data_IF_377710949405
#
_entry.id   IF_377710949405
#
_cell.length_a   1.000
_cell.length_b   1.000
_cell.length_c   1.000
_cell.angle_alpha   90.00
_cell.angle_beta   90.00
_cell.angle_gamma   90.00
#
_symmetry.space_group_name_H-M   'P 1'
#
loop_
_entity.id
_entity.type
_entity.pdbx_description
1 polymer ?
#
# COMPACT_ATOMS: atom_id res chain seq x y z
N UNK A 1 20.59 -25.60 -11.03
CA UNK A 1 20.20 -25.16 -9.95
C UNK A 1 19.18 -23.89 -10.35
N UNK A 2 18.14 -23.99 -10.28
CA UNK A 2 16.73 -23.41 -10.54
C UNK A 2 16.43 -22.01 -10.55
N UNK A 3 16.56 -21.18 -11.08
CA UNK A 3 16.71 -19.64 -11.18
C UNK A 3 14.61 -20.07 -11.30
N UNK A 4 14.17 -19.38 -10.28
CA UNK A 4 12.53 -19.13 -9.39
C UNK A 4 11.91 -18.00 -10.28
N UNK A 5 11.51 -18.04 -11.59
CA UNK A 5 10.41 -17.12 -12.13
C UNK A 5 10.40 -15.56 -11.77
N UNK A 6 10.89 -14.73 -12.94
CA UNK A 6 10.02 -13.63 -12.51
C UNK A 6 8.92 -13.59 -13.14
N UNK A 7 7.16 -13.08 -12.65
CA UNK A 7 6.39 -13.37 -13.34
C UNK A 7 6.27 -12.23 -14.33
N UNK A 8 5.85 -12.56 -15.42
CA UNK A 8 5.55 -11.37 -17.05
C UNK A 8 5.33 -10.11 -16.37
N UNK A 9 4.38 -9.76 -15.28
CA UNK A 9 4.00 -8.73 -14.58
C UNK A 9 5.70 -7.95 -13.74
N UNK A 10 6.69 -8.33 -13.20
CA UNK A 10 7.76 -8.13 -13.37
C UNK A 10 8.65 -7.60 -14.42
N UNK A 11 8.97 -7.97 -15.48
CA UNK A 11 9.22 -7.77 -16.79
C UNK A 11 8.36 -6.31 -16.95
N UNK A 12 7.14 -6.64 -17.26
CA UNK A 12 6.52 -5.46 -17.85
C UNK A 12 6.37 -4.08 -16.94
N UNK A 13 6.39 -4.67 -15.78
CA UNK A 13 7.05 -3.29 -14.78
C UNK A 13 8.61 -2.55 -14.92
N UNK A 14 9.23 -3.64 -15.27
CA UNK A 14 10.84 -3.21 -15.55
C UNK A 14 10.98 -2.35 -17.07
N UNK A 15 10.11 -3.10 -17.99
CA UNK A 15 9.74 -2.23 -19.09
C UNK A 15 9.82 -0.67 -18.99
N UNK A 16 8.05 -0.65 -17.95
CA UNK A 16 7.94 1.22 -17.47
C UNK A 16 9.01 1.91 -17.34
N UNK A 17 9.84 1.07 -15.95
CA UNK A 17 10.92 1.56 -14.96
C UNK A 17 11.69 1.95 -16.32
N UNK A 18 12.21 1.25 -16.93
CA UNK A 18 13.59 1.84 -18.21
C UNK A 18 13.07 2.86 -19.00
N UNK A 19 12.08 3.41 -18.48
CA UNK A 19 11.37 4.72 -19.49
C UNK A 19 11.03 5.82 -18.36
N UNK A 20 11.26 5.71 -17.46
CA UNK A 20 10.58 7.10 -16.48
C UNK A 20 9.54 6.46 -16.45
N UNK A 21 9.13 5.71 -16.01
CA UNK A 21 7.50 5.49 -15.88
C UNK A 21 7.21 4.60 -15.28
N UNK A 22 5.57 3.87 -14.56
CA UNK A 22 5.29 3.27 -13.88
C UNK A 22 4.55 2.08 -14.68
N UNK A 23 3.83 0.84 -14.09
CA UNK A 23 2.50 0.09 -15.05
C UNK A 23 1.61 0.68 -14.41
N UNK A 24 0.55 0.97 -15.13
CA UNK A 24 -0.10 1.99 -15.53
C UNK A 24 -1.45 1.22 -14.04
N UNK A 25 -1.66 2.13 -12.80
CA UNK A 25 -2.71 2.17 -12.50
C UNK A 25 -4.40 2.37 -12.59
N UNK A 26 -5.33 1.70 -12.68
CA UNK A 26 -6.99 2.71 -12.37
C UNK A 26 -7.16 3.19 -11.10
N UNK A 27 -6.98 4.40 -11.25
CA UNK A 27 -7.31 4.97 -9.62
C UNK A 27 -8.84 5.70 -9.58
N UNK A 28 -9.16 6.23 -10.70
CA UNK A 28 -10.85 7.06 -10.84
C UNK A 28 -11.35 6.08 -11.79
N UNK A 29 -12.60 7.08 -12.16
CA UNK A 29 -13.44 6.38 -13.54
C UNK A 29 -13.42 7.09 -14.50
N UNK A 30 -12.47 7.93 -14.25
CA UNK A 30 -12.19 9.04 -15.32
C UNK A 30 -10.58 8.23 -16.06
N UNK A 31 -9.81 7.37 -15.09
CA UNK A 31 -8.67 6.32 -15.53
C UNK A 31 -9.26 5.61 -16.41
N UNK A 32 -10.13 4.92 -15.95
CA UNK A 32 -10.89 3.19 -16.62
C UNK A 32 -11.67 3.97 -17.60
N UNK A 33 -12.39 5.50 -17.59
CA UNK A 33 -12.83 6.08 -19.51
C UNK A 33 -11.99 5.94 -20.01
N UNK A 34 -10.64 6.76 -19.49
CA UNK A 34 -9.18 7.01 -20.41
C UNK A 34 -8.50 5.70 -20.98
N UNK A 35 -8.18 4.88 -20.11
CA UNK A 35 -7.53 3.67 -20.57
C UNK A 35 -8.67 2.81 -22.09
N UNK A 36 -9.69 3.20 -21.60
CA UNK A 36 -10.74 2.56 -22.80
C UNK A 36 -10.94 2.79 -23.87
N UNK A 37 -10.52 4.00 -24.25
CA UNK A 37 -10.20 4.74 -25.17
C UNK A 37 -9.06 4.81 -25.72
N UNK A 38 -8.07 5.09 -24.87
CA UNK A 38 -6.56 5.30 -25.06
C UNK A 38 -5.77 3.75 -25.84
N UNK A 39 -6.06 2.76 -24.95
CA UNK A 39 -5.96 1.47 -25.33
C UNK A 39 -6.16 1.04 -26.80
N UNK A 40 -7.66 0.69 -26.91
CA UNK A 40 -7.99 0.59 -28.04
C UNK A 40 -7.34 0.94 -28.91
N UNK A 41 -7.72 2.75 -28.81
CA UNK A 41 -6.79 4.12 -30.39
C UNK A 41 -5.22 3.31 -30.03
N UNK A 42 -4.58 3.05 -29.78
CA UNK A 42 -3.00 2.47 -29.54
C UNK A 42 -2.73 1.34 -29.92
N UNK A 43 -3.33 0.07 -29.72
CA UNK A 43 -3.46 -1.50 -30.47
C UNK A 43 -4.14 -1.35 -31.33
N UNK A 44 -5.57 -0.81 -31.86
CA UNK A 44 -5.42 -0.14 -33.32
C UNK A 44 -4.62 0.08 -34.55
N UNK A 45 -4.02 0.98 -34.24
CA UNK A 45 -3.08 2.09 -34.74
C UNK A 45 -1.60 1.28 -34.79
N UNK A 46 -0.99 0.33 -33.87
CA UNK A 46 -0.02 -0.47 -34.04
C UNK A 46 -0.36 -1.63 -34.97
N UNK A 47 -1.52 -2.28 -35.62
CA UNK A 47 -1.71 -3.56 -35.69
C UNK A 47 -1.76 -3.48 -37.58
N UNK A 48 -0.61 -3.91 -38.05
CA UNK A 48 -0.31 -4.83 -39.16
C UNK A 48 -0.69 -6.37 -39.47
N UNK A 49 -1.11 -6.94 -40.43
CA UNK A 49 -1.81 -8.31 -40.42
C UNK A 49 -0.57 -8.98 -39.77
N UNK A 50 -0.83 -10.09 -39.18
CA UNK A 50 -0.25 -11.71 -38.82
C UNK A 50 0.03 -11.61 -37.79
N UNK A 51 0.23 -10.91 -36.60
CA UNK A 51 0.73 -11.61 -35.21
C UNK A 51 -0.41 -12.06 -34.41
N UNK A 52 0.07 -12.86 -33.43
CA UNK A 52 -1.04 -13.36 -32.36
C UNK A 52 -1.68 -12.65 -31.70
N UNK A 53 -3.09 -12.79 -31.44
CA UNK A 53 -3.83 -11.80 -31.19
C UNK A 53 -3.77 -11.61 -29.47
N UNK A 54 -2.87 -10.76 -29.03
CA UNK A 54 -2.44 -10.59 -27.56
C UNK A 54 -4.08 -9.30 -27.35
N UNK A 55 -4.75 -9.96 -26.50
CA UNK A 55 -6.31 -8.70 -26.10
C UNK A 55 -5.81 -7.95 -24.79
N UNK A 56 -4.98 -8.26 -24.42
CA UNK A 56 -4.96 -7.88 -22.40
C UNK A 56 -3.67 -6.77 -22.32
N UNK A 57 -4.08 -5.75 -21.55
CA UNK A 57 -2.95 -4.84 -20.86
C UNK A 57 -3.06 -5.29 -19.55
N UNK A 58 -1.73 -5.58 -19.22
CA UNK A 58 -1.03 -5.55 -17.43
C UNK A 58 -0.77 -4.42 -16.96
N UNK A 59 -2.14 -4.04 -15.77
CA UNK A 59 -1.99 -3.35 -14.84
C UNK A 59 -0.78 -3.62 -13.15
N UNK A 60 -0.79 -2.37 -12.95
CA UNK A 60 0.01 -2.25 -11.62
C UNK A 60 -0.18 -3.34 -10.34
N UNK A 61 -1.70 -3.88 -10.64
CA UNK A 61 -2.35 -5.02 -9.83
C UNK A 61 -2.18 -6.13 -9.53
N UNK A 62 -1.75 -6.32 -8.43
CA UNK A 62 -1.03 -8.05 -8.00
C UNK A 62 -2.11 -8.20 -6.63
N UNK A 63 -2.31 -9.93 -6.61
CA UNK A 63 -2.84 -10.58 -5.29
C UNK A 63 -1.29 -10.34 -4.57
N UNK A 64 -1.52 -10.53 -3.29
CA UNK A 64 -0.30 -11.05 -2.12
C UNK A 64 -1.31 -11.66 -1.17
N UNK A 65 -0.94 -12.85 -0.75
CA UNK A 65 -1.47 -13.88 0.68
C UNK A 65 -2.21 -12.87 1.65
N UNK A 66 -3.18 -13.22 2.26
CA UNK A 66 -3.60 -12.36 2.77
C UNK A 66 -4.85 -13.49 3.95
N UNK A 67 -4.14 -14.15 4.52
CA UNK A 67 -5.04 -15.80 5.11
C UNK A 67 -5.63 -16.46 4.09
N UNK A 68 -7.31 -16.88 4.17
CA UNK A 68 -7.96 -17.24 3.04
C UNK A 68 -8.50 -16.14 1.88
N UNK A 69 -8.46 -15.00 1.88
CA UNK A 69 -8.35 -14.05 0.60
C UNK A 69 -7.46 -13.63 0.01
N UNK A 70 -7.07 -13.46 -0.60
CA UNK A 70 -5.90 -12.26 -1.37
C UNK A 70 -6.00 -10.91 -1.08
N UNK A 71 -5.28 -10.28 -0.28
CA UNK A 71 -5.26 -8.50 -0.86
C UNK A 71 -4.79 -7.89 -2.13
N UNK A 72 -5.54 -7.04 -2.88
CA UNK A 72 -4.80 -6.83 -3.89
C UNK A 72 -4.55 -5.51 -4.07
N UNK A 73 -3.01 -5.19 -4.67
CA UNK A 73 -2.04 -4.39 -4.22
C UNK A 73 -1.08 -3.64 -5.75
N UNK A 74 -1.11 -2.68 -5.51
CA UNK A 74 -0.51 -1.67 -6.61
C UNK A 74 1.24 -2.04 -6.54
N UNK A 75 1.87 -2.24 -7.88
CA UNK A 75 3.16 -2.14 -7.60
C UNK A 75 3.93 -1.05 -8.28
N UNK A 76 5.24 -0.38 -7.98
CA UNK A 76 6.18 -1.31 -7.10
C UNK A 76 5.71 -0.84 -5.67
N UNK A 77 4.88 0.07 -5.63
CA UNK A 77 4.27 -0.54 -3.69
C UNK A 77 3.29 -0.92 -3.44
N UNK A 78 3.18 -2.01 -2.39
CA UNK A 78 2.40 -3.15 -2.43
C UNK A 78 1.00 -2.08 -0.78
N UNK A 79 0.65 -1.01 -1.98
CA UNK A 79 -1.03 -0.13 -1.28
C UNK A 79 -1.77 -1.29 -2.08
N UNK A 80 -2.39 -1.77 -0.34
CA UNK A 80 -3.81 -2.10 -0.87
C UNK A 80 -4.94 -1.42 -1.30
N UNK A 81 -5.70 -2.24 -2.46
CA UNK A 81 -6.06 -0.97 -2.92
C UNK A 81 -7.45 -0.86 -2.46
N UNK A 82 -8.28 0.31 -1.99
CA UNK A 82 -9.63 0.38 -1.51
C UNK A 82 -10.46 0.46 -2.69
N UNK A 83 -10.29 0.77 -4.07
CA UNK A 83 -11.21 1.00 -5.00
C UNK A 83 -10.85 0.17 -5.87
N UNK A 84 -11.74 -0.81 -6.55
CA UNK A 84 -11.27 -1.89 -7.22
C UNK A 84 -12.04 -1.75 -8.46
N UNK A 85 -11.97 -2.07 -9.76
CA UNK A 85 -12.75 -2.11 -10.86
C UNK A 85 -13.03 -3.00 -11.60
N UNK A 86 -12.90 -4.28 -10.85
CA UNK A 86 -13.52 -5.10 -11.34
C UNK A 86 -14.82 -5.36 -12.57
N UNK A 87 -14.63 -6.39 -13.10
CA UNK A 87 -15.89 -6.51 -14.27
C UNK A 87 -16.97 -7.58 -13.20
N UNK A 88 -18.14 -7.71 -13.75
CA UNK A 88 -19.18 -8.71 -13.00
C UNK A 88 -18.56 -9.92 -13.38
N UNK A 89 -18.36 -10.78 -12.30
CA UNK A 89 -17.96 -12.34 -11.80
C UNK A 89 -16.15 -11.96 -11.28
N UNK A 90 -15.39 -11.27 -11.64
CA UNK A 90 -14.16 -11.25 -11.05
C UNK A 90 -13.84 -10.60 -9.73
N UNK A 91 -12.86 -10.93 -9.11
CA UNK A 91 -11.95 -11.51 -9.30
C UNK A 91 -11.86 -13.16 -9.61
N UNK A 92 -11.47 -14.30 -10.10
CA UNK A 92 -11.92 -15.53 -10.20
C UNK A 92 -11.11 -16.42 -9.09
N UNK A 93 -11.59 -17.51 -9.06
CA UNK A 93 -11.20 -17.88 -7.75
C UNK A 93 -10.32 -18.86 -7.95
N UNK A 94 -9.11 -19.02 -7.71
CA UNK A 94 -7.84 -19.46 -7.77
C UNK A 94 -7.48 -20.81 -6.68
N UNK A 95 -6.45 -21.71 -6.75
CA UNK A 95 -6.40 -22.97 -5.93
C UNK A 95 -5.62 -22.09 -5.27
N UNK A 96 -4.63 -20.96 -5.76
CA UNK A 96 -3.56 -20.13 -5.07
C UNK A 96 -3.75 -19.06 -5.73
N UNK A 97 -2.93 -17.60 -5.15
CA UNK A 97 -3.12 -16.45 -5.37
C UNK A 97 -1.54 -15.82 -5.41
N UNK A 98 -0.53 -16.54 -5.10
CA UNK A 98 0.56 -16.01 -5.38
C UNK A 98 1.26 -15.06 -6.85
N UNK A 99 1.01 -16.01 -7.76
CA UNK A 99 0.91 -15.83 -9.06
C UNK A 99 -0.20 -14.94 -9.55
N UNK A 100 -1.20 -13.81 -9.53
CA UNK A 100 -2.35 -13.59 -9.92
C UNK A 100 -2.38 -12.03 -10.22
N UNK A 101 -2.32 -11.57 -11.32
CA UNK A 101 -1.87 -10.61 -11.89
C UNK A 101 -3.62 -9.79 -12.58
N UNK A 102 -3.21 -8.69 -12.65
CA UNK A 102 -4.68 -7.87 -13.18
C UNK A 102 -4.51 -7.18 -14.15
N UNK A 103 -5.28 -7.60 -15.37
CA UNK A 103 -5.38 -6.67 -16.76
C UNK A 103 -6.14 -6.26 -16.71
N UNK A 104 -6.56 -5.22 -17.91
CA UNK A 104 -7.25 -4.48 -18.41
C UNK A 104 -7.76 -5.53 -20.05
N UNK A 105 -9.09 -6.23 -20.54
CA UNK A 105 -8.88 -6.92 -21.44
C UNK A 105 -10.45 -5.89 -22.43
N UNK A 106 -9.75 -6.92 -23.68
CA UNK A 106 -10.95 -6.72 -25.24
C UNK A 106 -11.70 -6.49 -24.57
N UNK A 107 -12.85 -7.78 -23.87
CA UNK A 107 -13.78 -8.13 -23.64
C UNK A 107 -14.55 -7.26 -23.11
N UNK A 108 -13.64 -6.19 -22.19
CA UNK A 108 -14.68 -5.36 -21.33
C UNK A 108 -14.26 -4.18 -21.83
N UNK A 109 -13.45 -4.02 -23.82
CA UNK A 109 -12.93 -2.92 -23.73
C UNK A 109 -11.74 -1.96 -22.89
N UNK A 110 -10.94 -2.52 -22.57
CA UNK A 110 -9.81 -2.76 -21.50
C UNK A 110 -10.39 -1.26 -20.51
N UNK A 111 -11.71 -1.65 -19.38
CA UNK A 111 -12.44 -0.61 -19.23
C UNK A 111 -12.03 -1.15 -17.67
N UNK A 112 -12.54 -2.86 -17.62
CA UNK A 112 -12.49 -3.50 -16.02
C UNK A 112 -11.43 -4.35 -15.78
N UNK A 113 -11.27 -4.24 -14.70
CA UNK A 113 -10.47 -5.55 -14.32
C UNK A 113 -10.98 -6.90 -14.23
N UNK A 114 -9.63 -7.53 -14.99
CA UNK A 114 -9.65 -9.20 -14.91
C UNK A 114 -8.33 -9.66 -14.37
N UNK A 115 -8.56 -10.74 -13.40
CA UNK A 115 -7.83 -11.34 -12.75
C UNK A 115 -7.34 -12.59 -13.54
N UNK A 116 -5.80 -13.04 -13.93
CA UNK A 116 -5.62 -13.73 -14.50
C UNK A 116 -4.07 -14.36 -14.18
N UNK A 117 -3.45 -15.13 -14.32
CA UNK A 117 -1.86 -15.66 -14.37
C UNK A 117 -1.04 -14.76 -14.53
N UNK A 118 -0.06 -14.16 -13.64
CA UNK A 118 0.77 -13.32 -14.19
C UNK A 118 1.82 -13.66 -15.75
N UNK A 119 1.66 -15.22 -15.85
CA UNK A 119 2.68 -15.70 -17.15
C UNK A 119 2.08 -15.67 -18.35
N UNK A 120 0.51 -14.83 -18.06
CA UNK A 120 0.02 -14.31 -19.88
C UNK A 120 0.88 -13.50 -20.18
N UNK A 121 0.80 -13.57 -21.76
CA UNK A 121 1.39 -12.49 -22.50
C UNK A 121 0.54 -11.36 -22.49
N UNK A 122 0.64 -10.14 -21.89
CA UNK A 122 -0.17 -8.97 -22.54
C UNK A 122 1.08 -7.91 -23.19
N UNK A 123 -0.01 -6.70 -23.36
CA UNK A 123 0.64 -5.29 -23.59
C UNK A 123 0.60 -4.54 -22.37
N UNK A 124 1.49 -3.83 -22.36
CA UNK A 124 1.89 -3.14 -21.13
C UNK A 124 1.60 -1.07 -21.30
N UNK A 125 0.46 -0.67 -20.45
CA UNK A 125 0.47 0.46 -20.53
C UNK A 125 1.64 1.22 -19.44
N UNK A 126 2.27 2.24 -19.70
CA UNK A 126 2.76 2.76 -18.80
C UNK A 126 2.68 4.16 -17.76
N UNK A 127 2.63 4.41 -17.16
CA UNK A 127 1.59 5.86 -16.76
C UNK A 127 3.36 6.54 -16.00
N UNK A 128 3.09 7.81 -16.73
CA UNK A 128 4.29 8.99 -15.91
C UNK A 128 3.46 9.96 -15.42
N UNK A 129 3.83 10.93 -14.51
CA UNK A 129 3.07 12.21 -13.96
C UNK A 129 3.43 12.74 -15.32
N UNK A 130 3.34 14.11 -15.60
CA UNK A 130 3.23 14.64 -16.48
C UNK A 130 4.23 15.81 -15.85
N UNK A 131 5.46 16.23 -16.45
CA UNK A 131 6.55 16.80 -16.19
C UNK A 131 5.90 18.36 -16.01
N UNK A 132 4.82 18.48 -14.48
CA UNK A 132 5.32 19.52 -13.63
C UNK A 132 6.30 19.94 -13.51
N UNK A 133 7.13 21.06 -13.41
CA UNK A 133 8.45 21.65 -12.73
C UNK A 133 8.12 21.79 -11.11
N UNK A 134 7.22 21.27 -10.64
CA UNK A 134 6.81 20.86 -9.25
C UNK A 134 5.91 19.90 -8.98
N UNK A 135 6.92 18.69 -9.16
CA UNK A 135 6.64 17.44 -8.26
C UNK A 135 6.65 17.80 -6.71
N UNK A 136 5.93 17.66 -5.75
CA UNK A 136 6.91 17.89 -4.61
C UNK A 136 8.12 16.83 -4.33
N UNK A 137 8.87 17.30 -3.89
CA UNK A 137 10.30 16.45 -4.02
C UNK A 137 10.30 14.94 -3.06
N UNK A 138 10.11 13.97 -3.68
CA UNK A 138 10.64 12.65 -2.77
C UNK A 138 12.05 12.53 -1.55
N UNK A 139 11.27 12.60 -0.63
CA UNK A 139 12.71 12.45 0.18
C UNK A 139 13.28 10.89 0.28
N UNK A 140 14.80 11.20 0.73
CA UNK A 140 15.05 9.84 1.48
C UNK A 140 15.79 9.42 2.42
N UNK A 141 15.65 8.47 3.33
CA UNK A 141 16.07 8.18 4.60
C UNK A 141 16.48 6.96 4.52
N UNK A 142 18.17 7.40 5.00
CA UNK A 142 18.49 5.84 4.98
C UNK A 142 18.27 5.25 6.14
N UNK A 143 18.18 3.64 6.45
CA UNK A 143 17.27 2.54 7.71
C UNK A 143 18.81 2.70 8.81
N UNK A 144 20.15 3.52 8.20
CA UNK A 144 21.37 2.81 9.27
C UNK A 144 21.20 4.43 9.95
N UNK A 145 20.33 5.66 10.11
CA UNK A 145 20.49 7.06 10.77
C UNK A 145 18.93 6.67 11.37
N UNK A 146 18.44 7.32 12.16
CA UNK A 146 17.16 7.73 12.99
C UNK A 146 16.51 8.45 12.08
N UNK A 147 15.24 8.28 11.78
CA UNK A 147 14.31 8.75 11.00
C UNK A 147 13.76 9.86 11.86
N UNK A 148 13.79 11.16 11.16
CA UNK A 148 12.77 11.82 11.76
C UNK A 148 12.24 13.19 11.00
N UNK A 149 11.15 13.56 11.50
CA UNK A 149 10.28 14.26 10.63
C UNK A 149 9.54 15.56 11.39
N UNK A 150 9.35 16.90 11.27
CA UNK A 150 8.86 17.68 12.36
C UNK A 150 8.00 19.00 11.13
N UNK A 151 6.60 19.12 11.90
CA UNK A 151 6.14 20.27 11.71
C UNK A 151 6.67 21.51 12.33
N UNK A 152 7.34 22.28 11.96
CA UNK A 152 7.55 23.21 12.98
C UNK A 152 6.77 24.52 12.42
N UNK A 153 5.51 24.07 11.87
CA UNK A 153 4.22 25.14 12.20
C UNK A 153 3.48 25.10 13.09
N UNK A 154 3.41 23.65 13.91
CA UNK A 154 2.80 23.20 15.22
C UNK A 154 1.48 22.33 14.16
N UNK A 155 1.18 21.87 12.99
CA UNK A 155 0.66 21.52 12.17
C UNK A 155 0.98 19.90 12.59
N UNK A 156 -0.19 19.06 11.82
CA UNK A 156 -0.12 17.70 11.84
C UNK A 156 0.79 17.25 10.67
N UNK A 157 1.06 15.82 10.98
CA UNK A 157 2.06 15.30 10.01
C UNK A 157 0.96 14.53 8.55
N UNK A 158 0.85 15.07 7.15
CA UNK A 158 0.38 13.83 6.54
C UNK A 158 0.95 13.07 5.98
N UNK A 159 0.60 11.95 5.90
CA UNK A 159 1.80 10.78 5.25
C UNK A 159 0.88 10.50 3.61
N UNK A 160 1.72 11.39 2.72
CA UNK A 160 1.06 11.15 1.60
C UNK A 160 1.89 9.92 0.47
N UNK A 161 3.51 9.53 0.94
CA UNK A 161 4.14 8.27 0.51
C UNK A 161 4.82 7.76 1.37
N UNK A 162 4.98 6.45 1.33
CA UNK A 162 6.23 5.96 2.20
C UNK A 162 6.60 4.42 1.60
N UNK A 163 7.55 4.38 1.40
CA UNK A 163 8.00 2.74 0.66
C UNK A 163 9.34 2.97 1.53
N UNK A 164 9.70 1.52 1.75
CA UNK A 164 10.88 0.99 2.82
C UNK A 164 11.23 0.17 2.13
N UNK A 165 12.25 0.23 1.31
CA UNK A 165 13.27 -1.16 0.75
C UNK A 165 14.53 -0.92 0.37
N UNK A 166 14.36 -1.23 -1.53
CA UNK A 166 15.67 -0.73 -2.03
C UNK A 166 15.23 -0.99 -3.46
N UNK A 167 16.31 -0.17 -4.15
CA UNK A 167 16.07 0.24 -5.57
C UNK A 167 17.46 -0.09 -5.96
N UNK A 168 17.85 -0.71 -7.07
CA UNK A 168 18.57 -1.20 -8.00
C UNK A 168 19.32 0.35 -8.79
N UNK A 169 20.85 0.31 -8.83
CA UNK A 169 21.60 1.93 -8.53
C UNK A 169 21.10 3.09 -7.50
N UNK A 170 20.78 2.45 -6.55
CA UNK A 170 20.90 3.34 -5.24
C UNK A 170 21.88 2.87 -4.13
N UNK A 171 22.29 3.86 -3.36
CA UNK A 171 23.34 3.43 -2.24
C UNK A 171 23.29 4.22 -1.19
N UNK A 172 22.58 3.97 -0.28
CA UNK A 172 23.08 4.72 1.20
C UNK A 172 24.39 5.16 1.32
N UNK A 173 25.31 3.92 1.18
CA UNK A 173 26.74 4.52 1.45
C UNK A 173 27.66 4.21 0.57
N UNK A 174 28.67 5.08 0.09
CA UNK A 174 29.12 4.84 -0.77
C UNK A 174 30.19 3.84 -1.26
N UNK A 175 30.67 2.34 -0.28
CA UNK A 175 31.29 1.74 -0.13
C UNK A 175 30.62 0.40 -0.22
N UNK A 176 29.52 0.18 -0.87
CA UNK A 176 28.97 -0.65 -1.90
C UNK A 176 28.50 -0.77 -2.56
N UNK A 177 28.08 -2.48 -3.11
CA UNK A 177 28.09 -2.51 -4.77
C UNK A 177 26.50 -2.22 -5.05
N UNK A 178 25.98 -1.49 -5.99
CA UNK A 178 24.88 -1.31 -6.38
C UNK A 178 23.96 -2.19 -6.20
N UNK A 179 23.43 -2.56 -5.64
CA UNK A 179 21.82 -3.70 -5.75
C UNK A 179 21.35 -3.96 -7.33
N UNK A 180 20.82 -5.10 -7.94
CA UNK A 180 20.40 -5.38 -9.06
C UNK A 180 18.98 -5.49 -8.72
N UNK A 181 18.38 -5.87 -8.21
CA UNK A 181 17.07 -5.90 -7.61
C UNK A 181 16.64 -4.75 -6.57
N UNK A 182 15.23 -4.46 -7.57
CA UNK A 182 14.75 -3.77 -6.47
C UNK A 182 13.15 -3.82 -5.61
N UNK A 183 13.39 -3.74 -4.47
CA UNK A 183 12.39 -4.61 -3.48
C UNK A 183 11.87 -3.64 -2.55
N UNK A 184 10.31 -3.82 -2.00
CA UNK A 184 9.62 -2.82 -1.12
C UNK A 184 8.99 -3.56 -0.24
N UNK A 185 9.02 -2.98 1.10
CA UNK A 185 8.36 -3.50 2.14
C UNK A 185 6.55 -3.56 1.74
N UNK A 186 5.78 -4.16 1.63
CA UNK A 186 4.24 -3.92 1.40
C UNK A 186 3.54 -3.21 2.30
N UNK A 187 3.75 -2.93 3.26
CA UNK A 187 3.58 -2.67 4.57
C UNK A 187 3.85 -1.16 4.70
N UNK A 188 5.12 -0.69 4.14
CA UNK A 188 5.46 0.04 4.55
C UNK A 188 4.56 1.82 4.58
N UNK A 189 3.28 2.14 3.68
CA UNK A 189 3.22 3.50 4.04
C UNK A 189 2.31 2.98 5.45
N UNK A 190 1.62 1.77 5.30
CA UNK A 190 0.63 1.49 6.48
C UNK A 190 1.16 1.85 7.65
N UNK A 191 2.92 1.26 7.75
CA UNK A 191 3.27 1.35 9.39
C UNK A 191 3.65 2.89 9.24
N UNK A 192 4.21 3.37 8.41
CA UNK A 192 4.84 4.94 8.63
C UNK A 192 3.65 5.55 8.81
N UNK A 193 2.57 5.76 8.20
CA UNK A 193 1.08 6.35 8.61
C UNK A 193 0.57 5.64 10.57
N UNK A 194 0.98 4.61 10.18
CA UNK A 194 0.70 4.41 11.97
C UNK A 194 1.53 4.95 12.89
N UNK A 195 2.71 5.18 12.36
CA UNK A 195 3.71 5.74 13.03
C UNK A 195 3.88 7.24 13.35
N UNK A 196 3.44 8.13 12.14
CA UNK A 196 4.04 9.21 11.96
C UNK A 196 2.74 10.51 11.78
N UNK A 197 1.90 9.69 11.14
CA UNK A 197 0.28 10.42 10.72
C UNK A 197 -0.52 11.22 11.86
N UNK A 198 -1.05 12.42 11.86
CA UNK A 198 -1.35 12.94 13.01
C UNK A 198 -0.09 13.62 14.21
N UNK A 199 0.85 13.26 14.35
CA UNK A 199 1.87 13.81 15.21
C UNK A 199 2.18 15.58 14.23
N UNK A 200 2.62 16.02 15.52
CA UNK A 200 3.67 17.03 14.83
C UNK A 200 4.75 17.09 14.78
N UNK A 201 5.46 15.60 15.10
CA UNK A 201 6.76 15.22 15.44
C UNK A 201 6.83 13.94 15.16
N UNK A 202 7.39 13.33 14.42
CA UNK A 202 7.71 11.60 14.39
C UNK A 202 9.55 11.68 14.37
N UNK A 203 9.47 10.16 14.89
CA UNK A 203 10.77 10.25 15.24
C UNK A 203 10.65 8.51 15.34
N UNK A 204 11.92 8.02 14.26
CA UNK A 204 11.65 6.15 14.29
C UNK A 204 13.48 5.61 14.65
N UNK A 205 13.55 5.34 15.74
CA UNK A 205 15.03 4.92 16.51
C UNK A 205 16.09 4.48 15.06
N UNK A 206 15.39 3.18 14.61
CA UNK A 206 15.34 1.80 13.71
C UNK A 206 14.20 1.56 13.07
N UNK A 207 14.85 2.64 11.77
CA UNK A 207 13.34 1.86 10.49
C UNK A 207 13.86 -0.01 10.70
N UNK A 208 14.51 -0.40 10.53
CA UNK A 208 14.94 -2.08 10.83
C UNK A 208 13.95 -2.66 11.45
N UNK A 209 14.12 -2.58 12.47
CA UNK A 209 12.88 -2.93 13.42
C UNK A 209 11.82 -2.95 13.49
N UNK A 210 11.24 -1.69 12.97
CA UNK A 210 10.07 -1.25 12.27
C UNK A 210 9.49 -2.24 11.15
N UNK A 211 10.76 -2.65 10.36
CA UNK A 211 10.08 -3.62 9.17
C UNK A 211 11.05 -5.35 9.32
N UNK A 212 10.78 -5.87 10.51
CA UNK A 212 11.16 -7.42 10.25
C UNK A 212 11.01 -8.32 9.67
N UNK A 213 9.75 -8.05 8.61
CA UNK A 213 9.33 -8.98 7.83
C UNK A 213 9.55 -8.53 6.36
N UNK A 214 10.39 -7.74 6.30
CA UNK A 214 10.28 -7.18 4.54
C UNK A 214 11.28 -8.29 3.60
N UNK A 215 10.36 -8.37 2.81
CA UNK A 215 11.22 -9.25 1.70
C UNK A 215 11.98 -8.92 0.49
N UNK A 216 12.80 -7.72 1.43
CA UNK A 216 14.15 -7.44 0.85
C UNK A 216 15.36 -8.39 1.35
N UNK A 217 16.43 -8.58 0.71
CA UNK A 217 17.30 -9.75 1.09
C UNK A 217 18.47 -9.14 1.35
N UNK A 218 18.79 -7.71 1.40
CA UNK A 218 19.91 -6.92 2.26
C UNK A 218 19.42 -5.98 2.88
N UNK A 219 20.05 -6.45 4.33
CA UNK A 219 19.08 -5.25 5.46
C UNK A 219 20.45 -4.24 5.55
N UNK A 220 21.49 -4.06 5.05
CA UNK A 220 22.51 -3.15 5.14
C UNK A 220 22.09 -1.66 4.28
N UNK A 221 21.48 -2.11 2.80
CA UNK A 221 21.29 -0.77 2.11
C UNK A 221 19.86 -0.57 1.81
N UNK A 222 18.79 -0.67 2.93
CA UNK A 222 17.08 -0.79 3.02
C UNK A 222 17.03 0.85 3.02
N UNK A 223 16.42 1.72 2.91
CA UNK A 223 16.11 2.97 2.90
C UNK A 223 14.22 3.67 3.15
N UNK A 224 14.12 4.27 3.53
CA UNK A 224 12.56 5.11 4.16
C UNK A 224 12.63 5.78 2.49
N UNK A 225 12.23 6.13 1.48
CA UNK A 225 11.57 6.86 0.48
C UNK A 225 10.28 7.37 0.80
N UNK A 226 10.08 8.84 0.95
CA UNK A 226 8.70 9.03 1.63
C UNK A 226 8.29 10.64 0.90
N UNK A 227 7.40 11.06 1.15
CA UNK A 227 6.48 12.66 0.84
C UNK A 227 5.57 12.88 2.20
N UNK A 228 6.40 13.54 2.92
CA UNK A 228 5.51 14.05 4.10
C UNK A 228 5.11 15.75 3.51
N UNK A 229 3.74 15.81 4.22
CA UNK A 229 3.60 17.31 4.30
C UNK A 229 3.09 17.85 5.75
N UNK A 230 2.99 18.59 5.68
CA UNK A 230 2.62 19.64 7.19
C UNK A 230 0.96 20.06 6.85
N UNK A 231 0.02 19.64 7.44
CA UNK A 231 -1.10 20.60 7.82
C UNK A 231 -1.02 22.35 8.02
N UNK A 232 -1.71 22.98 7.16
CA UNK A 232 -1.83 24.44 7.72
C UNK A 232 -2.31 25.17 9.01
N UNK A 233 -3.34 23.91 9.56
CA UNK A 233 -3.92 23.69 10.74
C UNK A 233 -3.32 23.40 11.90
N UNK A 234 -3.23 24.13 12.64
CA UNK A 234 -2.43 24.09 14.01
C UNK A 234 -2.66 23.24 15.25
N UNK A 235 -3.61 22.79 14.99
CA UNK A 235 -4.55 21.77 15.53
C UNK A 235 -5.17 20.24 14.64
N UNK A 236 -4.85 19.29 15.22
CA UNK A 236 -5.21 18.17 14.33
C UNK A 236 -6.71 18.08 14.74
N UNK A 237 -7.96 18.46 14.38
CA UNK A 237 -8.96 18.54 14.06
C UNK A 237 -9.88 17.11 13.49
N UNK A 238 -10.14 15.76 14.35
CA UNK A 238 -11.07 14.92 13.96
C UNK A 238 -12.35 15.46 13.11
N UNK A 239 -12.40 14.57 11.81
CA UNK A 239 -13.83 15.13 11.54
C UNK A 239 -14.75 14.78 12.36
N UNK A 240 -15.77 15.69 11.74
CA UNK A 240 -17.25 15.45 13.02
C UNK A 240 -17.56 13.70 13.51
N UNK A 241 -17.93 13.05 14.39
CA UNK A 241 -17.94 12.27 15.14
C UNK A 241 -16.36 11.06 15.27
N UNK A 242 -15.48 11.64 15.26
CA UNK A 242 -14.31 11.33 15.31
C UNK A 242 -13.61 11.62 16.58
N UNK A 243 -12.80 11.09 17.65
CA UNK A 243 -13.01 11.14 19.01
C UNK A 243 -11.08 11.22 18.51
N UNK A 244 -10.38 12.46 19.05
CA UNK A 244 -9.33 12.84 19.07
C UNK A 244 -8.52 12.10 20.13
N UNK A 245 -7.36 11.26 19.82
CA UNK A 245 -6.29 11.03 20.96
C UNK A 245 -5.29 10.93 20.86
N UNK A 246 -4.16 11.56 21.20
CA UNK A 246 -2.79 11.70 21.04
C UNK A 246 -2.39 12.05 19.79
N UNK A 247 -3.14 12.83 18.68
CA UNK A 247 -2.66 13.13 17.44
C UNK A 247 -3.20 12.48 16.33
N UNK A 248 -3.87 11.53 16.95
CA UNK A 248 -5.22 10.20 16.16
C UNK A 248 -6.37 10.82 16.54
N UNK A 249 -6.82 10.40 14.89
CA UNK A 249 -8.53 10.35 15.12
C UNK A 249 -8.81 8.72 14.94
N UNK A 250 -10.02 8.39 15.78
CA UNK A 250 -10.41 7.44 16.12
C UNK A 250 -11.76 7.70 16.34
N UNK A 251 -12.64 6.05 15.58
CA UNK A 251 -13.72 5.87 15.65
C UNK A 251 -14.34 4.62 16.21
N UNK A 252 -15.28 4.30 17.07
CA UNK A 252 -15.54 3.38 17.65
C UNK A 252 -16.95 2.87 17.41
N UNK A 253 -17.49 2.13 16.48
CA UNK A 253 -18.49 1.67 15.77
C UNK A 253 -19.56 0.76 17.19
N UNK A 254 -19.94 1.52 17.94
CA UNK A 254 -20.64 0.71 19.07
C UNK A 254 -22.39 0.61 18.78
N UNK A 255 -22.53 0.87 17.27
CA UNK A 255 -24.15 0.89 17.14
C UNK A 255 -24.50 0.15 15.76
N UNK A 256 -23.74 -0.79 15.49
CA UNK A 256 -23.97 -1.73 14.03
C UNK A 256 -23.90 -3.02 14.30
N UNK A 257 -23.97 -3.56 13.50
CA UNK A 257 -24.04 -5.44 13.28
C UNK A 257 -22.78 -5.81 13.84
N UNK A 258 -22.18 -6.30 14.74
CA UNK A 258 -21.11 -6.98 14.53
C UNK A 258 -20.54 -7.27 13.31
N UNK A 259 -19.30 -7.45 13.12
CA UNK A 259 -18.61 -8.02 11.51
C UNK A 259 -17.06 -8.51 12.27
N UNK A 260 -16.69 -9.88 11.34
CA UNK A 260 -15.99 -10.42 11.37
C UNK A 260 -14.58 -9.82 11.14
N UNK A 261 -13.77 -9.84 11.61
CA UNK A 261 -12.25 -9.34 11.56
C UNK A 261 -11.89 -8.63 10.21
N UNK A 262 -11.82 -9.41 9.33
CA UNK A 262 -11.51 -9.03 7.63
C UNK A 262 -12.46 -7.93 7.51
N UNK A 263 -14.11 -8.41 7.72
CA UNK A 263 -15.17 -7.11 7.38
C UNK A 263 -14.76 -5.44 7.88
N UNK A 264 -14.51 -5.81 9.43
CA UNK A 264 -14.06 -4.98 9.92
C UNK A 264 -12.77 -3.95 9.09
N UNK A 265 -11.73 -4.48 9.23
CA UNK A 265 -10.53 -4.49 8.61
C UNK A 265 -10.91 -3.30 7.27
N UNK A 266 -11.67 -4.14 6.34
CA UNK A 266 -12.45 -3.19 5.14
C UNK A 266 -12.75 -1.73 5.22
N UNK A 267 -13.76 -1.91 6.29
CA UNK A 267 -15.09 -1.12 6.73
C UNK A 267 -13.95 0.40 7.13
N UNK A 268 -12.85 0.08 7.88
CA UNK A 268 -12.21 1.18 8.52
C UNK A 268 -11.09 1.64 6.98
N UNK A 269 -10.71 0.81 5.86
CA UNK A 269 -9.90 1.56 4.91
C UNK A 269 -10.74 1.68 4.08
N UNK A 270 -11.74 1.83 4.11
CA UNK A 270 -13.02 2.45 3.20
C UNK A 270 -13.12 4.13 3.51
N UNK A 271 -12.96 4.10 4.86
CA UNK A 271 -13.14 5.51 5.71
C UNK A 271 -11.58 6.15 5.63
N UNK A 272 -10.77 5.62 5.03
CA UNK A 272 -9.42 6.30 4.69
C UNK A 272 -8.72 6.07 6.00
N UNK A 273 -8.89 4.49 6.74
CA UNK A 273 -7.95 4.81 7.94
C UNK A 273 -7.60 3.15 8.04
N UNK A 274 -7.43 2.90 9.39
CA UNK A 274 -6.97 1.38 9.71
C UNK A 274 -8.07 0.96 11.04
N UNK A 275 -7.69 -0.35 11.64
CA UNK A 275 -8.62 -0.50 12.36
C UNK A 275 -7.29 -0.12 13.42
N UNK A 276 -7.75 0.09 14.72
CA UNK A 276 -6.75 0.65 15.67
C UNK A 276 -5.25 -0.27 15.68
N UNK A 277 -4.27 0.45 15.77
CA UNK A 277 -3.14 -0.10 16.02
C UNK A 277 -1.83 0.65 16.67
N UNK A 278 -0.68 0.30 17.10
CA UNK A 278 0.16 0.94 17.67
C UNK A 278 -0.67 1.78 18.99
N UNK A 279 -1.16 0.75 19.81
CA UNK A 279 -2.15 1.16 21.11
C UNK A 279 -0.84 1.55 22.08
N UNK A 280 -0.07 2.59 22.81
CA UNK A 280 0.36 2.63 24.15
C UNK A 280 -0.58 2.70 25.18
N UNK A 281 0.05 2.52 26.23
CA UNK A 281 -0.47 3.28 27.61
C UNK A 281 -1.45 4.25 28.08
N UNK A 282 -0.94 5.64 26.79
CA UNK A 282 -1.29 6.45 26.82
C UNK A 282 -2.76 6.50 25.78
N UNK A 283 -2.89 5.79 25.12
CA UNK A 283 -3.74 6.03 24.32
C UNK A 283 -5.17 5.09 24.38
N UNK A 284 -4.46 4.05 24.86
CA UNK A 284 -5.10 2.90 25.97
C UNK A 284 -5.87 3.22 26.88
N UNK A 285 -5.52 3.86 27.88
CA UNK A 285 -6.53 4.43 28.47
C UNK A 285 -7.16 5.47 28.36
N UNK A 286 -7.36 6.18 27.14
CA UNK A 286 -8.25 7.23 26.51
C UNK A 286 -9.34 6.24 25.96
N UNK A 287 -8.93 5.53 25.36
CA UNK A 287 -9.73 4.18 24.16
C UNK A 287 -10.48 3.57 25.07
N UNK A 288 -10.09 2.98 26.67
CA UNK A 288 -10.73 2.30 27.11
C UNK A 288 -11.99 3.73 27.64
N UNK A 289 -11.36 4.61 28.13
CA UNK A 289 -12.95 5.12 28.95
C UNK A 289 -13.73 5.85 27.66
N UNK A 290 -13.70 5.73 26.40
CA UNK A 290 -14.68 5.77 25.29
C UNK A 290 -15.18 5.00 25.10
N UNK A 291 -14.70 3.89 24.93
CA UNK A 291 -15.24 2.37 24.66
C UNK A 291 -16.10 2.05 25.80
N UNK A 292 -16.23 2.36 27.31
CA UNK A 292 -17.03 2.05 28.21
C UNK A 292 -18.33 3.10 28.04
N UNK A 293 -18.33 4.24 27.53
CA UNK A 293 -19.29 5.31 27.61
C UNK A 293 -20.18 5.23 26.00
N UNK A 294 -19.39 4.59 25.36
CA UNK A 294 -20.08 4.18 23.92
C UNK A 294 -20.53 3.16 23.69
N UNK A 295 -20.11 1.40 24.86
CA UNK A 295 -20.54 0.74 24.57
C UNK A 295 -21.43 -0.10 25.74
N UNK A 296 -22.63 -1.16 25.13
CA UNK A 296 -23.01 -2.07 26.26
C UNK A 296 -21.64 -3.05 27.24
N UNK A 297 -22.43 -2.75 28.69
CA UNK A 297 -21.79 -4.11 29.04
C UNK A 297 -21.49 -5.58 28.37
N UNK A 298 -20.29 -5.89 28.17
CA UNK A 298 -19.96 -7.07 27.41
C UNK A 298 -19.34 -7.03 26.12
N UNK A 299 -19.87 -5.50 25.48
CA UNK A 299 -18.81 -5.14 23.52
C UNK A 299 -17.42 -5.96 23.81
N UNK A 300 -17.36 -6.64 22.80
CA UNK A 300 -15.94 -6.83 22.33
C UNK A 300 -15.45 -6.07 21.23
N UNK A 301 -14.30 -5.24 21.03
CA UNK A 301 -13.71 -4.57 19.75
C UNK A 301 -12.98 -4.73 19.02
N UNK A 302 -12.82 -4.84 17.55
CA UNK A 302 -11.40 -5.14 16.94
C UNK A 302 -10.33 -4.35 16.75
N UNK A 303 -9.66 -4.64 17.28
CA UNK A 303 -7.92 -3.73 17.35
C UNK A 303 -6.90 -4.72 15.94
N UNK A 304 -6.37 -3.72 15.26
CA UNK A 304 -5.49 -4.46 14.44
C UNK A 304 -4.11 -4.90 14.90
N UNK A 305 -4.23 -6.04 16.20
CA UNK A 305 -3.38 -6.92 16.37
C UNK A 305 -4.07 -8.72 15.93
N UNK A 306 -3.24 -8.98 15.42
CA UNK A 306 -3.01 -10.63 14.84
C UNK A 306 -2.32 -11.28 15.81
N UNK A 307 -2.50 -12.53 16.36
CA UNK A 307 -1.75 -13.91 17.13
C UNK A 307 -1.47 -14.78 15.89
N UNK A 308 -0.16 -15.37 15.56
CA UNK A 308 0.07 -16.35 14.39
C UNK A 308 -0.41 -17.49 15.08
N UNK A 309 -0.10 -18.63 14.64
CA UNK A 309 0.17 -19.88 15.17
C UNK A 309 0.87 -20.79 16.18
N UNK A 310 2.18 -19.64 16.49
CA UNK A 310 2.90 -19.71 17.58
C UNK A 310 2.40 -18.92 18.74
N UNK A 311 1.94 -18.50 18.22
CA UNK A 311 1.25 -17.48 19.80
C UNK A 311 1.83 -15.95 19.79
N UNK A 312 2.75 -15.85 18.87
CA UNK A 312 3.56 -14.18 18.76
C UNK A 312 1.91 -13.27 17.90
N UNK A 313 2.08 -12.16 19.41
CA UNK A 313 0.94 -10.88 18.66
C UNK A 313 1.71 -10.22 18.04
N UNK A 314 0.96 -9.71 17.18
CA UNK A 314 2.20 -8.44 16.40
C UNK A 314 0.57 -7.70 15.48
N UNK A 315 0.87 -6.40 15.13
CA UNK A 315 0.21 -5.53 14.82
C UNK A 315 -0.19 -6.42 13.58
N UNK A 316 -1.02 -6.14 12.16
CA UNK A 316 -0.97 -6.39 11.28
C UNK A 316 -0.28 -5.75 10.16
N UNK A 317 0.32 -4.50 10.41
CA UNK A 317 1.72 -4.16 9.68
C UNK A 317 2.54 -4.82 9.65
N UNK A 318 3.15 -5.70 10.61
CA UNK A 318 4.04 -6.74 10.91
C UNK A 318 5.08 -6.12 11.77
N UNK A 319 4.25 -4.96 12.66
CA UNK A 319 5.21 -4.37 13.72
C UNK A 319 4.96 -4.93 15.17
N UNK A 320 5.84 -4.99 16.12
CA UNK A 320 6.15 -5.86 17.46
C UNK A 320 5.01 -5.29 17.62
N UNK A 321 4.27 -5.91 19.06
CA UNK A 321 3.32 -5.42 20.13
C UNK A 321 3.95 -4.98 21.37
N UNK A 322 4.41 -3.78 21.54
CA UNK A 322 4.96 -3.54 22.68
C UNK A 322 4.43 -3.23 23.84
N UNK A 323 3.61 -2.64 24.04
CA UNK A 323 2.67 -2.54 24.95
C UNK A 323 1.25 -3.20 25.46
N UNK A 324 1.37 -4.34 26.60
CA UNK A 324 0.24 -5.30 26.45
C UNK A 324 -0.17 -5.22 27.92
#
# INVERSE_FOLDING_TARGET
MSSHWQPVEGLAARFCKDRESVLALTETDDDQTFYAGFVQGSITAAGGPGQQRVTGVWTSVRSVPNGSEPAWVSFPGSFVLSRQFWQPGEPNIYPNYDDVCVSLQEETLYRNWMSESCDVNNYVVCKRKAVDTDSPSQSTSCASVPFEFVCRNGGSIIVEFASYGATEGYVCTQNMAALTQTCTNPNSLKTISNKCAGLSYCRIENLRELFLETPCPVAEELYLQYRFTCSEETQAKCSSGLIYVTGRCLSIDGKRKSRVFSAAQEECRKQGGYLASNIDQSMDTELSRQVVRKSKENDAFWVDIRVDASGEAKWSDGSAVTYR
#
